data_IF_635384921798
#
_entry.id   IF_635384921798
#
_cell.length_a   1.000
_cell.length_b   1.000
_cell.length_c   1.000
_cell.angle_alpha   90.00
_cell.angle_beta   90.00
_cell.angle_gamma   90.00
#
_symmetry.space_group_name_H-M   'P 1'
#
loop_
_entity.id
_entity.type
_entity.pdbx_description
1 polymer ?
#
# COMPACT_ATOMS: atom_id res chain seq x y z
N UNK A 1 -21.23 45.82 17.97
CA UNK A 1 -20.91 44.91 16.90
C UNK A 1 -20.17 43.86 16.60
N UNK A 2 -19.65 43.09 17.91
CA UNK A 2 -18.75 42.37 17.44
C UNK A 2 -18.99 40.84 17.54
N UNK A 3 -20.38 40.82 18.27
CA UNK A 3 -20.91 39.52 18.28
C UNK A 3 -21.43 39.20 16.83
N UNK A 4 -21.75 39.41 15.85
CA UNK A 4 -22.18 39.24 14.89
C UNK A 4 -21.26 38.67 13.88
N UNK A 5 -20.07 39.45 14.03
CA UNK A 5 -18.78 39.14 13.14
C UNK A 5 -18.33 37.55 13.95
N UNK A 6 -18.09 36.95 14.78
CA UNK A 6 -18.14 35.71 15.30
C UNK A 6 -19.08 34.74 15.35
N UNK A 7 -19.96 34.84 14.96
CA UNK A 7 -20.85 33.95 14.29
C UNK A 7 -20.95 33.95 12.49
N UNK A 8 -20.39 34.57 12.09
CA UNK A 8 -19.85 34.51 10.61
C UNK A 8 -18.58 33.95 10.58
N UNK A 9 -17.58 33.99 11.28
CA UNK A 9 -16.61 32.94 11.53
C UNK A 9 -17.25 31.54 11.59
N UNK A 10 -18.18 31.61 12.83
CA UNK A 10 -18.56 29.86 13.32
C UNK A 10 -19.23 29.37 11.71
N UNK A 11 -19.60 29.96 11.25
CA UNK A 11 -20.50 29.95 9.64
C UNK A 11 -19.41 29.38 9.11
N UNK A 12 -18.46 30.08 8.65
CA UNK A 12 -17.06 29.66 7.78
C UNK A 12 -17.05 28.10 7.86
N UNK A 13 -16.22 28.23 9.22
CA UNK A 13 -15.54 26.95 10.08
C UNK A 13 -16.77 26.18 9.18
N UNK A 14 -17.92 26.18 10.05
CA UNK A 14 -18.94 24.81 9.63
C UNK A 14 -19.00 24.34 8.07
N UNK A 15 -19.07 25.32 7.28
CA UNK A 15 -19.08 25.01 5.89
C UNK A 15 -18.11 24.99 5.11
N UNK A 16 -16.71 24.81 5.93
CA UNK A 16 -15.23 24.22 5.69
C UNK A 16 -15.33 23.00 5.95
N UNK A 17 -15.68 23.03 7.09
CA UNK A 17 -15.24 21.40 7.70
C UNK A 17 -16.49 20.52 6.71
N UNK A 18 -17.69 21.10 6.26
CA UNK A 18 -18.86 20.52 5.60
C UNK A 18 -18.21 19.85 4.31
N UNK A 19 -17.45 20.86 3.40
CA UNK A 19 -16.40 20.51 2.29
C UNK A 19 -15.72 19.93 2.18
N UNK A 20 -14.58 19.87 3.39
CA UNK A 20 -13.46 19.06 4.14
C UNK A 20 -14.40 17.08 3.78
N UNK A 21 -15.13 17.13 4.58
CA UNK A 21 -15.82 15.87 4.43
C UNK A 21 -16.32 15.42 3.42
N UNK A 22 -17.41 16.30 2.71
CA UNK A 22 -17.81 15.52 1.10
C UNK A 22 -16.58 15.41 0.31
N UNK A 23 -15.79 16.11 0.68
CA UNK A 23 -14.15 15.87 -0.09
C UNK A 23 -13.90 14.49 -0.21
N UNK A 24 -13.26 14.34 0.94
CA UNK A 24 -12.97 13.11 1.49
C UNK A 24 -13.88 11.93 1.37
N UNK A 25 -15.67 12.08 1.60
CA UNK A 25 -16.13 11.01 1.25
C UNK A 25 -16.58 10.90 -0.06
N UNK A 26 -15.74 11.42 -1.16
CA UNK A 26 -15.60 10.64 -2.47
C UNK A 26 -14.23 9.39 -2.21
N UNK A 27 -15.12 8.18 -1.73
CA UNK A 27 -13.94 7.10 -2.00
C UNK A 27 -14.26 7.01 -3.25
N UNK A 28 -12.56 6.60 -3.50
CA UNK A 28 -12.93 6.11 -4.67
C UNK A 28 -13.32 4.80 -4.55
N UNK A 29 -14.24 4.31 -4.49
CA UNK A 29 -14.80 3.07 -4.68
C UNK A 29 -15.26 2.55 -5.86
N UNK A 30 -13.89 2.39 -6.55
CA UNK A 30 -13.87 1.98 -7.20
C UNK A 30 -14.45 0.66 -6.46
N UNK A 31 -15.20 0.04 -6.62
CA UNK A 31 -16.20 -1.18 -6.01
C UNK A 31 -15.47 -2.13 -7.81
N UNK A 32 -14.74 -3.13 -6.54
CA UNK A 32 -13.97 -4.23 -7.29
C UNK A 32 -15.18 -5.08 -7.80
N UNK A 33 -14.99 -4.80 -9.25
CA UNK A 33 -16.26 -5.40 -10.57
C UNK A 33 -16.76 -6.75 -9.98
N UNK A 34 -17.76 -7.00 -9.04
CA UNK A 34 -18.74 -8.08 -8.43
C UNK A 34 -19.21 -8.98 -10.05
N UNK A 35 -18.21 -8.79 -10.53
CA UNK A 35 -18.80 -9.32 -12.03
C UNK A 35 -17.52 -11.03 -12.04
N UNK A 36 -17.96 -12.19 -11.73
CA UNK A 36 -17.32 -13.34 -11.63
C UNK A 36 -15.91 -12.99 -12.64
N UNK A 37 -15.33 -13.07 -11.02
CA UNK A 37 -14.00 -13.67 -11.09
C UNK A 37 -13.73 -15.17 -11.61
N UNK A 38 -13.59 -15.53 -12.65
CA UNK A 38 -13.10 -16.74 -13.00
C UNK A 38 -12.31 -17.21 -12.06
N UNK A 39 -12.22 -18.19 -10.88
CA UNK A 39 -10.95 -18.64 -10.01
C UNK A 39 -10.05 -19.25 -10.61
N UNK A 40 -8.75 -18.37 -10.85
CA UNK A 40 -7.56 -18.92 -11.33
C UNK A 40 -7.27 -20.13 -11.12
N UNK A 41 -7.32 -21.11 -12.19
CA UNK A 41 -6.47 -22.37 -11.88
C UNK A 41 -5.19 -22.55 -10.94
N UNK A 42 -4.75 -23.65 -10.69
CA UNK A 42 -4.06 -23.81 -9.46
C UNK A 42 -2.63 -23.51 -10.26
N UNK A 43 -2.48 -23.38 -11.87
CA UNK A 43 -1.35 -23.07 -12.55
C UNK A 43 -1.08 -21.57 -12.93
N UNK A 44 -2.58 -20.94 -12.70
CA UNK A 44 -2.21 -19.53 -13.20
C UNK A 44 -2.20 -19.09 -11.45
N UNK A 45 -2.53 -19.76 -10.26
CA UNK A 45 -2.13 -18.77 -9.05
C UNK A 45 -0.45 -18.71 -8.78
N UNK A 46 0.37 -20.55 -9.26
CA UNK A 46 1.58 -20.67 -8.83
C UNK A 46 2.49 -19.91 -9.52
N UNK A 47 1.99 -19.24 -11.07
CA UNK A 47 2.75 -18.47 -11.90
C UNK A 47 2.67 -17.63 -11.17
N UNK A 48 1.54 -16.84 -10.95
CA UNK A 48 1.87 -15.15 -10.16
C UNK A 48 2.92 -15.55 -9.14
N UNK A 49 2.35 -16.51 -8.51
CA UNK A 49 2.95 -16.56 -6.89
C UNK A 49 4.74 -16.41 -7.09
N UNK A 50 5.49 -17.30 -8.41
CA UNK A 50 6.55 -17.67 -8.91
C UNK A 50 7.41 -15.56 -9.47
N UNK A 51 6.69 -15.14 -10.48
CA UNK A 51 6.62 -14.09 -10.96
C UNK A 51 6.73 -13.23 -9.52
N UNK A 52 5.51 -13.43 -8.46
CA UNK A 52 5.61 -12.10 -7.22
C UNK A 52 6.98 -12.38 -6.77
N UNK A 53 7.48 -13.44 -6.39
CA UNK A 53 8.80 -14.08 -5.77
C UNK A 53 9.99 -13.36 -6.46
N UNK A 54 9.85 -13.28 -7.89
CA UNK A 54 10.89 -13.12 -8.07
C UNK A 54 11.30 -11.61 -8.38
N UNK A 55 9.68 -10.45 -8.29
CA UNK A 55 10.07 -9.11 -8.23
C UNK A 55 9.99 -8.67 -6.95
N UNK A 56 9.82 -9.46 -6.07
CA UNK A 56 9.88 -9.40 -4.59
C UNK A 56 11.54 -9.34 -4.09
N UNK A 57 12.33 -9.98 -4.84
CA UNK A 57 13.88 -10.69 -4.44
C UNK A 57 14.32 -9.42 -5.43
N UNK A 58 14.17 -8.92 -6.51
CA UNK A 58 14.56 -7.95 -7.38
C UNK A 58 14.33 -7.06 -6.69
N UNK A 59 13.35 -6.67 -6.38
CA UNK A 59 12.87 -5.26 -5.32
C UNK A 59 14.62 -5.01 -3.65
N UNK A 60 14.39 -6.43 -3.36
CA UNK A 60 15.38 -6.29 -2.18
C UNK A 60 16.46 -6.09 -2.53
N UNK A 61 17.06 -7.08 -3.54
CA UNK A 61 18.29 -6.59 -3.91
C UNK A 61 18.99 -5.19 -4.56
N UNK A 62 17.74 -4.53 -5.20
CA UNK A 62 17.73 -3.11 -5.05
C UNK A 62 17.53 -2.11 -3.97
N UNK A 63 17.12 -2.63 -3.01
CA UNK A 63 17.36 -1.86 -1.99
C UNK A 63 18.38 -2.16 -1.16
N UNK A 64 18.55 -3.47 -1.17
CA UNK A 64 20.30 -3.43 -0.59
C UNK A 64 21.27 -2.57 -1.18
N UNK A 65 21.38 -2.71 -2.62
CA UNK A 65 22.53 -1.99 -3.75
C UNK A 65 22.40 -0.69 -2.90
N UNK A 66 21.01 0.04 -3.01
CA UNK A 66 20.73 1.34 -2.68
C UNK A 66 20.99 2.24 -1.34
N UNK A 67 20.99 1.23 -0.31
CA UNK A 67 21.24 0.88 0.83
C UNK A 67 22.87 1.13 1.48
N UNK A 68 23.60 -0.09 0.80
CA UNK A 68 24.90 -0.10 1.24
C UNK A 68 25.84 -0.17 0.50
N UNK A 69 25.36 0.53 -1.04
CA UNK A 69 26.49 0.85 -2.55
C UNK A 69 27.46 -0.62 -2.87
N UNK A 70 26.67 -1.71 -2.67
CA UNK A 70 26.73 -2.94 -3.22
C UNK A 70 25.75 -3.94 -3.21
N UNK A 71 26.17 -4.85 -4.21
CA UNK A 71 25.48 -6.22 -3.72
C UNK A 71 25.70 -6.81 -2.62
N UNK A 72 24.06 -7.91 -2.37
CA UNK A 72 24.15 -8.51 -1.49
C UNK A 72 24.39 -9.85 -1.74
N UNK A 73 25.43 -10.56 -1.08
CA UNK A 73 26.49 -11.54 -0.92
C UNK A 73 25.50 -13.04 -1.46
N UNK A 74 24.35 -13.05 -0.58
CA UNK A 74 23.60 -13.82 -0.79
C UNK A 74 21.98 -13.54 -0.12
N UNK A 75 21.13 -14.46 -0.69
CA UNK A 75 19.80 -13.75 -0.06
C UNK A 75 19.52 -13.85 1.49
N UNK A 76 20.46 -14.51 2.30
CA UNK A 76 20.08 -14.37 3.51
C UNK A 76 21.18 -12.79 3.95
N UNK A 77 21.32 -11.99 3.67
CA UNK A 77 21.77 -11.08 3.92
C UNK A 77 20.79 -9.71 3.58
N UNK A 78 19.85 -10.08 2.55
CA UNK A 78 18.52 -9.65 2.55
C UNK A 78 17.57 -9.91 3.68
N UNK A 79 17.81 -11.20 4.27
CA UNK A 79 16.60 -11.66 5.21
C UNK A 79 17.16 -11.06 6.48
N UNK A 80 18.57 -10.77 6.71
CA UNK A 80 19.09 -10.23 7.63
C UNK A 80 19.11 -9.35 8.54
N UNK A 81 18.78 -8.22 6.90
CA UNK A 81 18.72 -7.19 6.87
C UNK A 81 17.17 -6.71 6.87
N UNK A 82 16.08 -7.93 6.72
CA UNK A 82 14.88 -7.52 6.72
C UNK A 82 14.08 -7.13 5.48
N UNK A 83 14.44 -7.42 4.22
CA UNK A 83 14.42 -6.90 2.72
C UNK A 83 13.32 -7.98 2.55
N UNK A 84 13.54 -9.06 3.26
CA UNK A 84 12.96 -10.30 2.59
C UNK A 84 12.57 -11.28 3.78
N UNK A 85 11.22 -11.76 3.88
CA UNK A 85 11.14 -13.21 5.00
C UNK A 85 11.68 -13.90 4.90
N UNK A 86 11.80 -15.02 5.65
CA UNK A 86 13.22 -16.34 5.55
C UNK A 86 11.46 -17.48 5.35
N UNK A 87 11.92 -18.37 4.85
CA UNK A 87 11.19 -19.33 5.11
C UNK A 87 10.19 -19.95 5.89
N UNK A 88 10.81 -19.57 7.42
CA UNK A 88 10.16 -19.94 8.63
C UNK A 88 8.81 -18.79 9.09
N UNK A 89 9.07 -17.32 8.26
CA UNK A 89 7.61 -16.88 8.66
C UNK A 89 6.45 -17.27 7.71
N UNK A 90 6.38 -17.95 7.12
CA UNK A 90 5.27 -18.74 5.97
C UNK A 90 4.78 -19.78 6.44
N UNK A 91 5.35 -20.25 7.63
CA UNK A 91 4.21 -21.85 8.57
C UNK A 91 3.02 -21.06 9.18
N UNK A 92 2.14 -21.52 8.76
CA UNK A 92 0.55 -20.80 9.19
C UNK A 92 0.42 -20.70 10.28
#
# INVERSE_FOLDING_TARGET
MRKRSWLLFILIALLWWLNFYTKRRKPDMQFLPSAGIARPSLEEIKAKEKVLNENLIKKAQKTFFDETGREAKDTKELIDRGLISGPESISP
#
